data_IF_106400644523
#
_entry.id   IF_106400644523
#
_cell.length_a   1.000
_cell.length_b   1.000
_cell.length_c   1.000
_cell.angle_alpha   90.00
_cell.angle_beta   90.00
_cell.angle_gamma   90.00
#
_symmetry.space_group_name_H-M   'P 1'
#
loop_
_entity.id
_entity.type
_entity.pdbx_description
1 polymer ?
#
# COMPACT_ATOMS: atom_id res chain seq x y z
N UNK A 1 15.23 4.18 8.29
CA UNK A 1 15.94 4.25 7.12
C UNK A 1 15.57 5.88 6.02
N UNK A 2 15.70 6.75 6.58
CA UNK A 2 15.88 7.80 5.81
C UNK A 2 17.12 8.10 5.04
N UNK A 3 17.81 7.46 5.10
CA UNK A 3 19.50 7.77 4.39
C UNK A 3 20.02 6.94 3.10
N UNK A 4 19.03 6.06 2.72
CA UNK A 4 19.09 5.00 1.26
C UNK A 4 17.79 5.60 0.31
N UNK A 5 16.47 6.38 0.92
CA UNK A 5 15.59 6.69 0.14
C UNK A 5 15.65 7.97 -0.58
N UNK A 6 15.18 8.40 -1.66
CA UNK A 6 14.91 9.71 -2.18
C UNK A 6 15.47 9.72 -3.76
N UNK A 7 14.82 10.74 -4.64
CA UNK A 7 15.34 10.64 -6.09
C UNK A 7 16.72 10.56 -6.78
N UNK A 8 17.73 10.43 -5.89
CA UNK A 8 18.90 10.65 -6.32
C UNK A 8 19.37 8.87 -5.58
N UNK A 9 18.64 8.47 -5.32
CA UNK A 9 19.28 7.26 -4.86
C UNK A 9 18.18 5.68 -5.45
N UNK A 10 17.03 5.97 -5.24
CA UNK A 10 15.47 5.12 -5.51
C UNK A 10 14.74 5.73 -6.16
N UNK A 11 13.81 6.58 -6.21
CA UNK A 11 12.97 7.23 -6.46
C UNK A 11 12.41 8.13 -5.68
N UNK A 12 11.80 9.50 -6.33
CA UNK A 12 11.36 10.83 -5.11
C UNK A 12 10.11 10.09 -4.34
N UNK A 13 9.07 9.47 -4.56
CA UNK A 13 7.66 8.78 -3.81
C UNK A 13 8.34 7.85 -2.82
N UNK A 14 9.74 7.21 -3.21
CA UNK A 14 9.56 6.31 -2.22
C UNK A 14 9.41 6.19 -0.39
N UNK A 15 9.47 6.70 -0.03
CA UNK A 15 9.65 7.67 1.74
C UNK A 15 7.99 7.73 1.92
N UNK A 16 7.17 8.06 1.19
CA UNK A 16 6.05 8.49 0.95
C UNK A 16 4.98 7.15 0.63
N UNK A 17 5.48 6.48 -0.09
CA UNK A 17 4.44 5.35 -0.41
C UNK A 17 4.98 4.20 0.71
N UNK A 18 6.63 4.22 0.85
CA UNK A 18 6.70 3.26 2.16
C UNK A 18 5.86 3.43 3.07
N UNK A 19 5.66 4.87 3.41
CA UNK A 19 5.07 5.35 4.91
C UNK A 19 3.34 4.90 4.75
N UNK A 20 2.42 5.40 3.67
CA UNK A 20 1.49 4.94 3.01
C UNK A 20 1.35 3.34 3.34
N UNK A 21 2.00 2.62 3.04
CA UNK A 21 1.82 1.07 2.54
C UNK A 21 1.65 0.55 3.83
N UNK A 22 2.88 0.97 4.66
CA UNK A 22 2.73 0.51 6.19
C UNK A 22 1.72 1.00 7.13
N UNK A 23 0.94 2.25 6.77
CA UNK A 23 -0.19 2.58 7.89
C UNK A 23 -1.60 1.68 7.44
N UNK A 24 -1.80 1.78 6.02
CA UNK A 24 -2.99 0.91 5.33
C UNK A 24 -2.67 -0.40 6.05
N UNK A 25 -1.28 -1.24 5.75
CA UNK A 25 -1.45 -2.38 6.33
C UNK A 25 -1.65 -2.49 7.69
N UNK A 26 -1.10 -1.92 8.46
CA UNK A 26 -1.48 -1.66 10.23
C UNK A 26 -2.82 -1.76 10.21
N UNK A 27 -3.75 -1.00 9.60
CA UNK A 27 -5.32 -0.75 9.77
C UNK A 27 -5.88 -2.03 9.11
N UNK A 28 -5.45 -3.08 8.24
CA UNK A 28 -6.32 -3.53 7.62
C UNK A 28 -5.82 -5.08 8.81
N UNK A 29 -4.69 -5.06 9.19
CA UNK A 29 -4.36 -6.12 10.52
C UNK A 29 -4.98 -5.90 11.61
N UNK A 30 -5.57 -4.64 12.16
CA UNK A 30 -6.14 -4.17 12.88
C UNK A 30 -7.71 -4.48 13.03
N UNK A 31 -8.15 -4.14 12.08
CA UNK A 31 -9.74 -4.92 11.18
C UNK A 31 -9.90 -5.97 11.29
N UNK A 32 -8.67 -7.02 10.77
CA UNK A 32 -8.88 -8.47 10.23
C UNK A 32 -8.71 -8.65 12.17
N UNK A 33 -8.21 -8.56 13.07
CA UNK A 33 -8.79 -8.83 14.60
C UNK A 33 -10.14 -8.71 15.04
N UNK A 34 -10.85 -7.44 14.89
CA UNK A 34 -11.79 -6.80 14.81
C UNK A 34 -12.86 -8.05 14.06
N UNK A 35 -12.72 -8.50 13.17
CA UNK A 35 -13.56 -9.36 12.78
C UNK A 35 -14.26 -10.40 13.50
N UNK A 36 -12.64 -10.94 13.89
CA UNK A 36 -12.56 -12.35 14.20
C UNK A 36 -13.56 -12.30 15.81
N UNK A 37 -13.71 -11.08 16.29
CA UNK A 37 -14.56 -11.14 17.47
C UNK A 37 -15.97 -10.45 17.67
N UNK A 38 -16.50 -9.51 16.42
CA UNK A 38 -17.66 -8.71 16.22
C UNK A 38 -18.20 -9.29 14.95
N UNK A 39 -17.74 -10.54 14.20
CA UNK A 39 -17.89 -10.43 12.79
C UNK A 39 -18.21 -9.56 11.58
N UNK A 40 -18.01 -10.25 10.19
CA UNK A 40 -17.96 -9.26 9.06
C UNK A 40 -19.25 -8.30 8.25
N UNK A 41 -20.17 -8.98 8.94
CA UNK A 41 -21.64 -8.27 8.73
C UNK A 41 -21.50 -6.69 9.30
N UNK A 42 -20.47 -6.34 10.50
CA UNK A 42 -20.37 -5.27 10.76
C UNK A 42 -19.39 -4.25 10.12
N UNK A 43 -18.55 -4.53 9.36
CA UNK A 43 -17.98 -3.87 8.74
C UNK A 43 -18.58 -2.73 7.59
N UNK A 44 -17.72 -1.77 7.41
CA UNK A 44 -18.20 -0.89 6.12
C UNK A 44 -17.80 -1.29 4.88
N UNK A 45 -18.19 -0.98 3.76
CA UNK A 45 -17.60 -0.96 2.70
C UNK A 45 -16.18 -0.62 2.43
N UNK A 46 -15.66 0.44 2.95
CA UNK A 46 -14.07 1.18 3.64
C UNK A 46 -13.44 0.27 3.56
N UNK A 47 -13.97 -0.49 5.63
CA UNK A 47 -13.31 -1.57 6.25
C UNK A 47 -12.76 -2.92 5.34
N UNK A 48 -14.10 -3.34 4.54
CA UNK A 48 -13.26 -4.32 3.68
C UNK A 48 -12.86 -3.84 2.71
N UNK A 49 -11.91 -2.76 2.11
CA UNK A 49 -10.84 -2.38 1.45
C UNK A 49 -9.60 -2.57 2.07
N UNK A 50 -9.57 -1.65 3.12
CA UNK A 50 -8.74 -2.53 4.07
C UNK A 50 -8.16 -3.01 4.09
N UNK A 51 -9.47 -4.57 4.44
CA UNK A 51 -9.31 -6.01 4.86
C UNK A 51 -8.47 -6.53 3.01
N UNK A 52 -8.82 -6.02 2.55
CA UNK A 52 -8.54 -6.18 1.32
C UNK A 52 -7.08 -6.19 0.22
N UNK A 53 -6.99 -4.52 0.95
CA UNK A 53 -5.97 -4.15 0.47
C UNK A 53 -4.78 -4.97 1.33
N UNK A 54 -4.55 -5.30 2.43
CA UNK A 54 -3.89 -6.19 3.78
C UNK A 54 -3.78 -8.22 2.87
N UNK A 55 -4.72 -8.07 2.25
CA UNK A 55 -4.72 -8.84 1.62
C UNK A 55 -3.80 -9.37 0.53
N UNK A 56 -4.10 -8.35 -0.66
CA UNK A 56 -3.51 -7.99 -1.55
C UNK A 56 -2.12 -7.70 -1.59
N UNK A 57 -1.37 -7.21 -0.10
CA UNK A 57 -0.16 -6.56 0.56
C UNK A 57 0.53 -7.67 0.56
N UNK A 58 0.15 -8.75 1.22
CA UNK A 58 0.66 -10.02 1.61
C UNK A 58 1.06 -10.89 0.87
N UNK A 59 0.02 -11.33 -0.26
CA UNK A 59 -0.15 -11.92 -1.57
C UNK A 59 0.38 -11.32 -2.88
N UNK A 60 0.09 -10.54 -2.99
CA UNK A 60 1.37 -9.85 -4.05
C UNK A 60 2.61 -9.13 -4.04
N UNK A 61 2.61 -8.54 -2.63
CA UNK A 61 3.44 -7.31 -2.26
C UNK A 61 4.89 -8.09 -1.65
N UNK A 62 4.37 -8.42 -0.43
CA UNK A 62 5.42 -9.69 0.36
C UNK A 62 5.68 -11.26 -0.28
N UNK A 63 5.06 -11.40 -1.01
CA UNK A 63 4.97 -12.87 -1.73
C UNK A 63 5.86 -12.38 -3.33
N UNK A 64 7.00 -12.73 -3.52
CA UNK A 64 7.65 -12.88 -4.37
C UNK A 64 8.01 -14.22 -4.68
N UNK A 65 8.81 -15.08 -5.69
CA UNK A 65 8.87 -16.35 -6.35
C UNK A 65 10.24 -15.98 -6.04
N UNK A 66 10.71 -17.58 -5.56
CA UNK A 66 12.06 -18.14 -5.38
C UNK A 66 13.00 -17.35 -6.40
N UNK A 67 12.67 -17.23 -7.48
CA UNK A 67 13.19 -17.15 -8.88
C UNK A 67 13.19 -15.67 -9.22
N UNK A 68 12.05 -14.86 -8.75
CA UNK A 68 11.52 -13.34 -8.64
C UNK A 68 12.89 -12.59 -8.21
N UNK A 69 13.23 -11.74 -9.05
CA UNK A 69 14.29 -10.60 -9.02
C UNK A 69 13.55 -9.19 -9.10
N UNK A 70 12.81 -8.39 -8.15
CA UNK A 70 12.03 -7.21 -8.51
C UNK A 70 13.13 -5.98 -8.26
N UNK A 71 13.41 -5.19 -9.30
CA UNK A 71 14.06 -3.90 -8.93
C UNK A 71 13.33 -3.22 -8.06
N UNK A 72 13.95 -2.11 -7.74
CA UNK A 72 13.02 -1.23 -6.49
C UNK A 72 11.95 -0.49 -7.57
N UNK A 73 12.03 -0.30 -8.85
CA UNK A 73 10.93 0.71 -9.37
C UNK A 73 10.06 -0.59 -9.85
N UNK A 74 9.81 -1.51 -10.05
CA UNK A 74 9.02 -2.64 -10.13
C UNK A 74 8.10 -2.27 -8.52
N UNK A 75 9.09 -2.74 -7.53
CA UNK A 75 8.80 -3.08 -6.31
C UNK A 75 7.79 -1.54 -5.88
N UNK A 76 8.22 -0.67 -6.18
CA UNK A 76 7.58 1.09 -6.00
C UNK A 76 6.05 0.82 -7.17
N UNK A 77 6.28 0.09 -8.19
CA UNK A 77 5.36 0.63 -9.17
C UNK A 77 4.11 -0.75 -8.72
N UNK A 78 4.22 -1.50 -8.03
CA UNK A 78 3.60 -2.80 -7.52
C UNK A 78 2.59 -1.95 -6.13
N UNK A 79 3.82 -1.12 -5.56
CA UNK A 79 3.11 -0.31 -4.11
C UNK A 79 1.74 0.38 -4.66
N UNK A 80 1.85 1.27 -6.04
CA UNK A 80 0.66 2.02 -6.17
C UNK A 80 -0.09 1.33 -6.61
N UNK A 81 0.33 0.27 -7.91
CA UNK A 81 -0.80 -0.78 -7.88
C UNK A 81 -1.57 -1.17 -6.85
N UNK A 82 -1.42 -1.35 -5.73
CA UNK A 82 -1.90 -1.60 -4.77
C UNK A 82 -2.87 -0.42 -3.97
N UNK A 83 -1.70 0.84 -3.45
CA UNK A 83 -2.46 1.84 -3.46
C UNK A 83 -3.86 2.15 -4.04
N UNK A 84 -4.10 2.10 -5.32
CA UNK A 84 -5.03 2.41 -6.33
C UNK A 84 -6.10 1.81 -5.79
N UNK A 85 -5.98 0.53 -5.13
CA UNK A 85 -7.25 -0.39 -4.42
C UNK A 85 -7.76 0.70 -3.04
N UNK A 86 -7.70 1.50 -2.67
CA UNK A 86 -7.78 2.10 -1.26
C UNK A 86 -8.40 3.83 -2.48
N UNK A 87 -9.26 4.18 -1.84
CA UNK A 87 -9.79 5.68 -1.76
C UNK A 87 -8.73 6.55 -2.00
N UNK A 88 -8.93 7.60 -2.73
CA UNK A 88 -7.68 8.66 -2.68
C UNK A 88 -7.63 9.61 -1.53
N UNK A 89 -9.21 9.55 -0.60
CA UNK A 89 -9.35 10.15 0.22
C UNK A 89 -8.53 9.41 1.54
N UNK A 90 -7.96 8.29 1.78
CA UNK A 90 -7.09 7.69 2.65
C UNK A 90 -5.85 7.54 2.28
N UNK A 91 -5.55 8.11 0.98
CA UNK A 91 -3.95 8.70 0.78
C UNK A 91 -3.08 9.83 1.60
N UNK A 92 -3.55 9.39 2.37
CA UNK A 92 -3.09 10.92 3.99
C UNK A 92 -1.67 11.24 4.28
N UNK A 93 -0.68 10.07 3.39
CA UNK A 93 1.20 10.10 3.84
C UNK A 93 1.32 10.61 2.38
N UNK A 94 1.06 10.65 1.35
CA UNK A 94 1.59 11.08 0.15
C UNK A 94 0.73 12.29 0.14
N UNK A 95 2.62 13.14 -0.96
CA UNK A 95 2.22 14.16 -1.23
C UNK A 95 1.69 14.75 -2.38
N UNK A 96 0.36 15.14 -2.93
CA UNK A 96 -0.38 15.77 -4.12
C UNK A 96 0.40 15.30 -5.95
N UNK A 97 1.27 15.94 -5.16
CA UNK A 97 2.33 15.85 -6.49
C UNK A 97 2.70 14.25 -6.81
N UNK A 98 2.54 13.47 -5.90
CA UNK A 98 3.12 12.10 -6.39
C UNK A 98 1.99 11.18 -6.87
N UNK A 99 0.80 11.57 -6.16
CA UNK A 99 -0.56 10.86 -6.01
C UNK A 99 -0.81 11.63 -7.92
N UNK A 100 -1.41 12.44 -8.17
CA UNK A 100 -0.77 12.82 -9.17
C UNK A 100 -0.28 12.25 -10.33
N UNK A 101 0.97 12.11 -10.06
CA UNK A 101 2.54 11.75 -10.83
C UNK A 101 2.38 9.61 -11.34
N UNK A 102 1.45 9.42 -10.41
CA UNK A 102 1.83 7.89 -10.37
C UNK A 102 0.43 7.31 -10.06
N UNK A 103 -1.20 7.96 -9.88
CA UNK A 103 -2.24 7.59 -9.82
C UNK A 103 -2.61 7.49 -10.99
N UNK A 104 -2.46 8.20 -12.04
CA UNK A 104 -2.84 8.71 -13.24
C UNK A 104 -1.98 7.80 -14.52
N UNK A 105 -2.61 6.38 -14.86
CA UNK A 105 -2.46 5.69 -15.79
C UNK A 105 -3.94 5.14 -15.83
N UNK A 106 -5.03 5.55 -16.57
CA UNK A 106 -5.23 5.60 -17.88
C UNK A 106 -5.26 7.07 -18.26
#
# INVERSE_FOLDING_TARGET
MKRGICKDRTREDHDDASNQLYAEYAEGVDLRKLVVVIGEEAFTENDKKFLGFAELFEKKFITQGKDENRSIDETLNLAWELLKTLPKTELKRIRKEHIEKYMHEE
#
